data_IF_701125480281
#
_entry.id   IF_701125480281
#
_cell.length_a   1.000
_cell.length_b   1.000
_cell.length_c   1.000
_cell.angle_alpha   90.00
_cell.angle_beta   90.00
_cell.angle_gamma   90.00
#
_symmetry.space_group_name_H-M   'P 1'
#
loop_
_entity.id
_entity.type
_entity.pdbx_description
1 polymer ?
#
# COMPACT_ATOMS: atom_id res chain seq x y z
N UNK A 1 -16.05 -2.05 23.98
CA UNK A 1 -17.27 -1.88 23.24
C UNK A 1 -18.47 -1.01 23.10
N UNK A 2 -18.92 -1.67 21.76
CA UNK A 2 -20.10 -0.27 21.77
C UNK A 2 -19.65 0.32 20.59
N UNK A 3 -19.81 0.43 19.34
CA UNK A 3 -20.38 1.02 18.21
C UNK A 3 -21.38 1.80 18.48
N UNK A 4 -21.15 3.19 17.90
CA UNK A 4 -22.32 4.19 17.77
C UNK A 4 -22.74 4.06 16.28
N UNK A 5 -23.60 3.01 15.26
CA UNK A 5 -23.96 3.34 14.15
C UNK A 5 -24.81 4.83 14.35
N UNK A 6 -24.31 5.39 13.17
CA UNK A 6 -25.76 6.45 12.76
C UNK A 6 -25.66 6.35 11.21
N UNK A 7 -26.60 5.64 10.90
CA UNK A 7 -27.25 5.72 9.63
C UNK A 7 -28.64 6.64 9.88
N UNK A 8 -28.83 7.19 8.57
CA UNK A 8 -30.28 7.84 8.03
C UNK A 8 -30.06 9.50 8.64
N UNK A 9 -30.08 10.60 7.25
CA UNK A 9 -30.96 11.00 6.43
C UNK A 9 -30.40 11.36 5.47
N UNK A 10 -30.59 10.66 4.05
CA UNK A 10 -30.99 11.98 2.83
C UNK A 10 -31.44 12.65 2.72
N UNK A 11 -30.65 13.94 2.87
CA UNK A 11 -31.16 15.25 2.81
C UNK A 11 -30.61 15.81 1.31
N UNK A 12 -31.33 15.21 0.16
CA UNK A 12 -31.07 15.48 -1.22
C UNK A 12 -31.74 17.61 -1.01
N UNK A 13 -30.91 18.11 -0.39
CA UNK A 13 -30.52 19.35 -0.93
C UNK A 13 -29.14 19.29 -1.21
N UNK A 14 -29.03 20.17 -2.38
CA UNK A 14 -27.47 20.34 -3.09
C UNK A 14 -26.60 21.27 -2.26
N UNK A 15 -26.13 21.04 -1.23
CA UNK A 15 -25.76 21.45 -0.50
C UNK A 15 -23.89 21.47 -1.46
N UNK A 16 -23.93 22.93 -2.21
CA UNK A 16 -23.05 23.13 -2.84
C UNK A 16 -21.55 23.50 -2.04
N UNK A 17 -20.70 22.64 -1.49
CA UNK A 17 -19.74 23.12 -1.47
C UNK A 17 -19.01 24.04 -1.78
N UNK A 18 -18.12 25.10 -1.21
CA UNK A 18 -17.93 26.08 -1.88
C UNK A 18 -15.99 25.53 -2.07
N UNK A 19 -15.72 25.70 -3.41
CA UNK A 19 -14.88 24.73 -3.87
C UNK A 19 -13.52 24.64 -2.95
N UNK A 20 -13.32 26.15 -2.47
CA UNK A 20 -12.22 25.61 -1.35
C UNK A 20 -12.23 24.91 -0.26
N UNK A 21 -13.45 23.80 0.42
CA UNK A 21 -14.01 23.25 1.39
C UNK A 21 -13.45 21.87 0.87
N UNK A 22 -13.78 21.49 -0.83
CA UNK A 22 -14.15 20.77 -1.62
C UNK A 22 -12.48 20.09 -1.65
N UNK A 23 -11.59 21.21 -2.10
CA UNK A 23 -9.93 21.47 -2.57
C UNK A 23 -9.51 20.64 -0.92
N UNK A 24 -9.63 21.09 0.23
CA UNK A 24 -8.92 20.79 1.45
C UNK A 24 -9.20 19.36 1.52
N UNK A 25 -10.75 18.71 1.47
CA UNK A 25 -10.68 17.75 2.21
C UNK A 25 -10.24 16.78 0.54
N UNK A 26 -10.39 16.81 -0.46
CA UNK A 26 -9.42 15.98 -1.25
C UNK A 26 -8.20 15.81 -0.99
N UNK A 27 -7.42 16.97 -0.69
CA UNK A 27 -6.48 17.16 -0.62
C UNK A 27 -5.67 16.36 1.34
N UNK A 28 -6.33 16.45 1.49
CA UNK A 28 -6.57 15.33 3.07
C UNK A 28 -6.65 13.96 2.81
N UNK A 29 -7.52 13.60 2.16
CA UNK A 29 -7.87 12.19 1.65
C UNK A 29 -6.46 11.61 0.96
N UNK A 30 -6.04 12.48 -0.34
CA UNK A 30 -4.98 12.44 -0.84
C UNK A 30 -3.55 12.03 0.40
N UNK A 31 -3.38 12.50 1.42
CA UNK A 31 -2.39 12.43 2.59
C UNK A 31 -2.69 11.55 2.90
N UNK A 32 -3.51 10.94 3.59
CA UNK A 32 -4.32 9.82 4.69
C UNK A 32 -4.05 8.80 3.37
N UNK A 33 -4.35 8.84 2.05
CA UNK A 33 -4.37 7.60 1.31
C UNK A 33 -2.83 7.44 0.63
N UNK A 34 -1.32 8.40 0.89
CA UNK A 34 -0.28 8.08 0.24
C UNK A 34 0.31 7.64 1.74
N UNK A 35 -0.53 8.47 2.90
CA UNK A 35 0.30 7.40 4.44
C UNK A 35 0.09 6.15 4.34
N UNK A 36 -1.59 5.39 4.07
CA UNK A 36 -1.64 4.10 4.10
C UNK A 36 -0.65 3.23 2.90
N UNK A 37 -1.21 3.99 1.89
CA UNK A 37 -0.17 3.07 0.80
C UNK A 37 1.57 2.57 1.31
N UNK A 38 1.98 3.60 1.26
CA UNK A 38 3.27 3.87 1.81
C UNK A 38 3.47 2.48 2.95
N UNK A 39 2.61 2.15 4.13
CA UNK A 39 2.98 1.42 4.82
C UNK A 39 2.61 0.13 4.39
N UNK A 40 1.89 0.37 3.29
CA UNK A 40 1.46 -1.37 2.38
C UNK A 40 2.76 -1.74 1.95
N UNK A 41 3.53 -0.82 1.16
CA UNK A 41 4.28 -1.18 -0.06
C UNK A 41 5.44 -1.65 1.23
N UNK A 42 5.95 -0.71 2.11
CA UNK A 42 7.18 -1.04 3.24
C UNK A 42 6.40 -2.39 4.03
N UNK A 43 5.48 -2.66 4.03
CA UNK A 43 5.06 -4.60 4.70
C UNK A 43 5.84 -5.27 3.29
N UNK A 44 4.95 -4.83 2.51
CA UNK A 44 5.63 -5.83 1.04
C UNK A 44 6.84 -6.09 0.87
N UNK A 45 7.35 -4.83 0.73
CA UNK A 45 9.37 -4.64 0.60
C UNK A 45 9.67 -5.60 1.81
N UNK A 46 9.47 -5.52 3.30
CA UNK A 46 10.12 -6.40 4.30
C UNK A 46 9.87 -7.61 4.25
N UNK A 47 8.63 -8.16 3.80
CA UNK A 47 8.03 -9.46 3.14
C UNK A 47 9.25 -10.02 2.55
N UNK A 48 9.33 -9.35 1.04
CA UNK A 48 10.01 -9.44 -0.36
C UNK A 48 11.68 -9.86 0.69
N UNK A 49 12.03 -9.04 1.34
CA UNK A 49 13.39 -8.97 1.65
C UNK A 49 13.79 -10.54 2.19
N UNK A 50 12.90 -10.63 3.51
CA UNK A 50 13.00 -11.78 4.16
C UNK A 50 13.10 -13.00 3.40
N UNK A 51 12.07 -13.11 2.96
CA UNK A 51 11.64 -13.99 1.53
C UNK A 51 13.41 -14.41 0.22
N UNK A 52 13.57 -12.99 0.12
CA UNK A 52 14.77 -13.35 -1.09
C UNK A 52 15.69 -13.68 0.16
N UNK A 53 16.24 -13.24 1.62
CA UNK A 53 17.42 -13.96 2.22
C UNK A 53 17.14 -15.62 2.59
N UNK A 54 16.20 -15.68 2.34
CA UNK A 54 15.91 -17.03 2.73
C UNK A 54 15.95 -17.79 1.31
N UNK A 55 15.13 -17.88 0.41
CA UNK A 55 15.15 -18.25 -0.57
C UNK A 55 16.48 -18.13 -1.72
N UNK A 56 16.69 -17.01 -2.13
CA UNK A 56 18.00 -16.35 -3.13
C UNK A 56 17.03 -16.36 -4.42
N UNK A 57 16.11 -16.39 -4.69
CA UNK A 57 15.30 -16.09 -5.84
C UNK A 57 15.15 -14.61 -6.25
N UNK A 58 15.79 -14.10 -7.68
CA UNK A 58 16.03 -13.46 -8.09
C UNK A 58 14.50 -12.81 -8.55
N UNK A 59 13.95 -13.38 -8.29
CA UNK A 59 12.14 -12.73 -8.71
C UNK A 59 12.22 -11.67 -6.92
N UNK A 60 12.32 -11.90 -6.02
CA UNK A 60 11.98 -12.01 -5.03
C UNK A 60 12.93 -10.56 -4.91
N UNK A 61 14.28 -10.93 -4.91
CA UNK A 61 14.96 -9.24 -5.00
C UNK A 61 14.99 -8.49 -6.21
N UNK A 62 13.96 -8.76 -7.08
CA UNK A 62 13.54 -7.78 -8.43
C UNK A 62 12.16 -7.05 -7.95
N UNK A 63 11.23 -7.82 -6.98
CA UNK A 63 10.47 -7.39 -6.18
C UNK A 63 10.75 -6.10 -5.22
N UNK A 64 11.25 -6.46 -4.40
CA UNK A 64 12.19 -5.55 -3.48
C UNK A 64 12.91 -4.77 -3.87
N UNK A 65 13.55 -4.37 -4.94
CA UNK A 65 14.02 -3.01 -6.26
C UNK A 65 12.60 -2.26 -6.92
N UNK A 66 11.31 -3.47 -6.59
CA UNK A 66 10.56 -2.24 -6.83
C UNK A 66 9.39 -1.21 -6.19
N UNK A 67 9.61 -2.32 -4.85
CA UNK A 67 8.80 -1.68 -3.58
C UNK A 67 9.65 -0.74 -3.21
N UNK A 68 10.61 -0.19 -3.24
CA UNK A 68 12.13 0.47 -3.08
C UNK A 68 11.75 1.61 -3.86
N UNK A 69 11.99 1.43 -5.17
CA UNK A 69 11.31 2.65 -6.06
C UNK A 69 9.74 3.12 -6.16
N UNK A 70 8.78 2.22 -5.51
CA UNK A 70 7.39 3.11 -5.33
C UNK A 70 7.45 3.80 -3.90
N UNK A 71 8.47 3.33 -2.80
CA UNK A 71 8.78 4.00 -1.45
C UNK A 71 9.16 5.13 -1.85
N UNK A 72 10.22 5.26 -2.51
CA UNK A 72 10.70 6.56 -2.75
C UNK A 72 9.94 7.57 -3.93
N UNK A 73 9.19 7.43 -4.56
CA UNK A 73 8.02 8.23 -5.48
C UNK A 73 6.74 8.32 -4.54
N UNK A 74 6.54 7.61 -3.15
CA UNK A 74 5.71 8.06 -2.12
C UNK A 74 6.12 8.96 -1.44
N UNK A 75 7.12 8.68 -0.64
CA UNK A 75 7.91 9.58 0.04
C UNK A 75 7.82 11.20 -0.55
N UNK A 76 8.69 11.29 -1.72
CA UNK A 76 9.18 12.59 -2.40
C UNK A 76 7.38 13.58 -2.88
N UNK A 77 6.16 12.72 -3.57
CA UNK A 77 4.84 13.11 -3.42
C UNK A 77 4.91 13.70 -1.87
N UNK A 78 5.03 13.05 -1.04
CA UNK A 78 4.40 12.88 0.69
C UNK A 78 5.16 14.17 1.11
N UNK A 79 6.14 14.48 0.78
CA UNK A 79 6.93 15.89 0.79
C UNK A 79 6.63 16.63 0.12
N UNK A 80 5.94 16.96 -1.39
CA UNK A 80 5.60 18.15 -2.03
C UNK A 80 4.30 18.22 -0.94
N UNK A 81 3.40 17.68 -0.70
CA UNK A 81 1.88 17.21 -0.19
C UNK A 81 1.85 17.77 1.11
N UNK A 82 2.83 17.84 2.36
CA UNK A 82 3.17 17.87 3.78
C UNK A 82 2.22 16.61 3.78
N UNK A 83 2.24 15.64 3.55
CA UNK A 83 1.58 14.36 4.28
C UNK A 83 2.38 14.22 5.73
N UNK A 84 1.95 13.18 6.19
CA UNK A 84 2.64 12.97 7.49
C UNK A 84 3.33 11.22 7.36
N UNK A 85 4.84 11.79 7.31
CA UNK A 85 5.40 9.68 6.69
C UNK A 85 5.21 9.43 7.75
N UNK A 86 4.88 8.09 7.83
CA UNK A 86 5.05 6.97 9.13
C UNK A 86 6.52 6.72 9.11
N UNK A 87 6.74 6.74 10.53
CA UNK A 87 8.32 6.32 10.86
C UNK A 87 8.48 4.43 10.90
N UNK A 88 7.46 4.09 11.19
CA UNK A 88 7.40 3.10 11.35
C UNK A 88 7.67 2.11 9.70
N UNK A 89 7.26 3.03 8.90
CA UNK A 89 6.83 2.54 7.52
C UNK A 89 8.29 2.58 7.25
N UNK A 90 9.35 3.47 7.52
CA UNK A 90 10.74 3.55 7.25
C UNK A 90 11.66 3.42 8.27
N UNK A 91 11.49 2.32 9.38
CA UNK A 91 12.42 1.86 10.21
C UNK A 91 13.08 -0.32 9.90
N UNK A 92 13.45 -0.33 10.94
CA UNK A 92 14.07 -1.63 10.53
C UNK A 92 13.28 -2.85 9.94
N UNK A 93 14.13 -3.77 9.18
CA UNK A 93 13.00 -4.59 8.59
C UNK A 93 12.37 -5.55 9.30
N UNK A 94 11.13 -5.56 9.32
CA UNK A 94 10.37 -6.65 9.37
C UNK A 94 10.14 -6.34 11.01
N UNK A 95 10.25 -5.38 11.71
CA UNK A 95 9.61 -4.69 12.75
C UNK A 95 8.95 -3.43 13.06
N UNK A 96 7.80 -3.31 13.75
CA UNK A 96 6.74 -2.41 13.53
C UNK A 96 6.07 -2.15 14.84
N UNK A 97 6.10 -1.07 15.37
CA UNK A 97 5.81 -0.37 16.96
C UNK A 97 4.18 -0.68 16.81
N UNK A 98 3.93 -0.68 15.25
CA UNK A 98 2.13 -0.93 15.59
C UNK A 98 2.29 -2.58 15.60
N UNK A 99 1.49 -3.08 16.81
CA UNK A 99 1.24 -4.37 16.62
C UNK A 99 -0.04 -5.05 15.70
N UNK A 100 -0.66 -4.07 15.11
CA UNK A 100 -1.12 -4.49 13.86
C UNK A 100 -0.53 -4.73 12.91
N UNK A 101 0.40 -4.27 12.35
CA UNK A 101 1.19 -4.58 11.33
C UNK A 101 2.23 -5.02 11.59
N UNK A 102 3.39 -5.44 12.66
CA UNK A 102 3.64 -6.22 13.19
C UNK A 102 3.02 -8.16 13.00
N UNK A 103 2.34 -8.06 13.32
CA UNK A 103 0.93 -9.09 13.32
C UNK A 103 0.55 -9.82 11.40
N UNK A 104 0.63 -8.70 10.90
CA UNK A 104 0.55 -8.86 9.39
C UNK A 104 1.68 -9.47 8.93
N UNK A 105 2.90 -8.98 9.43
CA UNK A 105 4.00 -9.33 8.79
C UNK A 105 4.45 -10.77 9.37
N UNK A 106 4.26 -11.35 10.42
CA UNK A 106 4.09 -12.43 11.44
C UNK A 106 3.52 -13.44 10.77
N UNK A 107 2.18 -13.41 10.42
CA UNK A 107 1.25 -14.10 9.26
C UNK A 107 1.69 -14.19 8.26
N UNK A 108 1.95 -13.29 7.34
CA UNK A 108 2.38 -13.12 6.01
C UNK A 108 3.99 -14.01 5.66
N UNK A 109 4.66 -13.87 6.72
CA UNK A 109 5.82 -14.64 6.86
C UNK A 109 6.29 -15.89 7.36
N UNK A 110 4.78 -16.39 8.26
CA UNK A 110 4.92 -17.50 8.74
C UNK A 110 4.86 -18.84 7.77
N UNK A 111 4.62 -19.06 6.78
CA UNK A 111 4.41 -20.23 5.88
C UNK A 111 5.43 -20.06 5.02
N UNK A 112 5.74 -18.85 4.78
CA UNK A 112 6.94 -18.31 3.27
C UNK A 112 7.94 -18.62 4.15
N UNK A 113 8.64 -19.20 5.21
CA UNK A 113 9.71 -19.62 5.69
C UNK A 113 10.22 -20.80 5.84
N UNK A 114 8.87 -21.37 5.15
CA UNK A 114 9.21 -23.19 5.49
C UNK A 114 9.01 -23.85 3.73
N UNK A 115 8.30 -23.30 3.31
CA UNK A 115 7.96 -23.25 1.44
C UNK A 115 8.11 -22.20 0.84
N UNK A 116 8.72 -22.35 -0.42
CA UNK A 116 9.28 -21.37 -1.20
C UNK A 116 7.66 -20.90 -1.93
N UNK A 117 7.09 -22.03 -2.44
CA UNK A 117 5.78 -21.84 -2.36
C UNK A 117 4.52 -20.65 -2.19
N UNK A 118 4.55 -20.76 -0.48
CA UNK A 118 4.03 -20.37 0.14
C UNK A 118 4.82 -18.90 0.03
N UNK A 119 5.65 -18.74 0.22
CA UNK A 119 6.65 -17.18 0.20
C UNK A 119 6.44 -16.27 -1.42
N UNK A 120 6.31 -16.72 -2.67
CA UNK A 120 5.76 -16.42 -3.58
C UNK A 120 4.02 -15.99 -3.51
N UNK A 121 3.54 -17.39 -2.65
CA UNK A 121 2.00 -16.70 -2.61
C UNK A 121 1.93 -16.04 -1.16
N UNK A 122 2.34 -15.53 -0.32
CA UNK A 122 2.56 -14.67 -0.04
C UNK A 122 2.66 -12.98 0.07
N UNK A 123 3.50 -12.80 -1.17
CA UNK A 123 4.14 -11.60 -1.60
C UNK A 123 2.74 -11.59 -2.83
N UNK A 124 2.43 -12.50 -3.26
CA UNK A 124 1.18 -12.23 -4.25
C UNK A 124 0.30 -11.64 -3.42
N UNK A 125 -0.46 -12.11 -2.88
CA UNK A 125 -1.45 -12.01 -1.80
C UNK A 125 -1.19 -10.26 -1.48
N UNK A 126 -0.12 -9.42 -0.64
CA UNK A 126 0.20 -8.17 -0.80
C UNK A 126 0.33 -7.54 -1.70
N UNK A 127 0.56 -7.91 -2.74
CA UNK A 127 0.44 -7.37 -3.79
C UNK A 127 -0.80 -6.66 -4.43
N UNK A 128 -2.02 -7.66 -4.62
CA UNK A 128 -3.20 -7.38 -4.58
C UNK A 128 -3.97 -7.13 -4.06
N UNK A 129 -3.68 -6.93 -2.27
CA UNK A 129 -3.83 -6.00 -1.19
C UNK A 129 -3.74 -5.03 -2.28
N UNK A 130 -2.34 -4.09 -2.28
CA UNK A 130 -1.87 -2.81 -2.88
C UNK A 130 -2.49 -2.54 -3.88
N UNK A 131 -2.74 -3.60 -4.79
CA UNK A 131 -3.53 -3.06 -6.31
C UNK A 131 -5.50 -2.84 -6.28
N UNK A 132 -5.74 -3.89 -5.21
CA UNK A 132 -7.18 -3.61 -4.63
C UNK A 132 -7.38 -2.28 -3.86
N UNK A 133 -6.19 -1.67 -2.84
CA UNK A 133 -6.19 -0.59 -2.50
C UNK A 133 -5.88 0.84 -3.45
N UNK A 134 -5.48 0.58 -4.56
CA UNK A 134 -5.46 1.92 -5.39
C UNK A 134 -6.24 1.91 -6.33
N UNK A 135 -7.19 0.74 -6.75
CA UNK A 135 -8.47 0.79 -7.65
C UNK A 135 -9.39 1.41 -6.90
N UNK A 136 -9.67 0.94 -5.14
CA UNK A 136 -10.36 2.17 -4.78
C UNK A 136 -9.66 3.12 -4.41
N UNK A 137 -8.41 3.72 -4.73
CA UNK A 137 -8.34 5.34 -5.03
C UNK A 137 -8.40 5.88 -5.99
N UNK A 138 -8.23 5.09 -7.06
CA UNK A 138 -8.61 5.85 -8.46
C UNK A 138 -10.10 5.68 -8.37
N UNK A 139 -11.23 5.07 -7.66
CA UNK A 139 -12.48 5.50 -7.89
C UNK A 139 -13.11 6.26 -7.28
N UNK A 140 -12.02 7.38 -5.99
CA UNK A 140 -12.56 8.22 -5.29
C UNK A 140 -12.07 9.22 -5.52
N UNK A 141 -11.05 9.85 -6.39
CA UNK A 141 -10.23 11.12 -6.92
C UNK A 141 -10.52 11.48 -7.55
N UNK A 142 -10.42 13.02 -8.14
CA UNK A 142 -10.86 13.59 -9.36
C UNK A 142 -9.23 14.37 -9.75
N UNK A 143 -8.34 14.48 -8.75
CA UNK A 143 -7.08 15.06 -8.83
C UNK A 143 -6.56 14.03 -9.54
N UNK A 144 -5.98 14.75 -11.28
CA UNK A 144 -5.16 14.01 -12.16
C UNK A 144 -3.81 13.94 -11.54
N UNK A 145 -3.16 14.49 -10.49
CA UNK A 145 -1.91 14.44 -10.08
C UNK A 145 -2.03 12.88 -9.19
N UNK A 146 -2.92 12.91 -8.55
CA UNK A 146 -3.55 11.54 -7.68
C UNK A 146 -3.66 10.63 -8.34
N UNK A 147 -4.37 10.43 -9.72
CA UNK A 147 -4.87 9.35 -10.65
C UNK A 147 -3.43 9.33 -10.98
N UNK A 148 -2.70 10.11 -11.70
CA UNK A 148 -1.61 9.80 -12.50
C UNK A 148 -0.23 9.17 -11.53
N UNK A 149 -0.31 9.45 -10.44
CA UNK A 149 0.47 8.33 -8.87
C UNK A 149 0.21 7.16 -8.84
N UNK A 150 -1.09 6.93 -8.73
CA UNK A 150 -1.90 6.12 -8.26
C UNK A 150 -2.04 4.79 -9.72
N UNK A 151 -2.28 5.50 -10.97
CA UNK A 151 -1.61 4.34 -12.02
C UNK A 151 -0.28 3.83 -12.36
N UNK A 152 0.80 5.24 -11.88
CA UNK A 152 2.10 4.71 -11.88
C UNK A 152 1.91 3.63 -11.10
N UNK A 153 1.54 3.41 -9.54
CA UNK A 153 2.23 2.31 -8.41
C UNK A 153 1.69 1.25 -8.90
N UNK A 154 0.02 1.18 -9.27
CA UNK A 154 -0.88 0.47 -10.14
C UNK A 154 0.13 -0.61 -11.47
N UNK A 155 0.56 0.04 -11.96
CA UNK A 155 1.12 -0.69 -13.40
C UNK A 155 2.66 -1.07 -12.67
N UNK A 156 3.13 -0.51 -11.60
CA UNK A 156 4.32 -1.34 -10.87
C UNK A 156 3.56 -2.87 -9.98
N UNK A 157 2.40 -2.66 -9.23
CA UNK A 157 2.10 -3.73 -8.59
C UNK A 157 1.43 -4.78 -9.86
N UNK A 158 0.93 -4.57 -11.00
CA UNK A 158 0.38 -5.30 -11.75
C UNK A 158 1.78 -6.19 -12.54
N UNK A 159 2.84 -5.37 -12.35
CA UNK A 159 3.52 -5.84 -12.98
C UNK A 159 4.60 -7.55 -12.26
N UNK A 160 4.71 -6.96 -10.67
CA UNK A 160 4.98 -7.86 -9.56
C UNK A 160 4.29 -9.16 -9.80
N UNK A 161 2.77 -8.91 -9.69
CA UNK A 161 1.69 -10.19 -9.91
C UNK A 161 2.30 -10.90 -11.09
N UNK A 162 2.68 -10.43 -11.93
CA UNK A 162 2.86 -11.00 -13.70
C UNK A 162 4.33 -11.84 -13.05
N UNK A 163 5.50 -11.18 -12.47
CA UNK A 163 6.61 -11.67 -12.30
C UNK A 163 6.47 -13.06 -10.99
N UNK A 164 5.16 -12.73 -10.26
CA UNK A 164 5.45 -13.93 -9.32
C UNK A 164 4.66 -14.87 -9.60
N UNK A 165 3.84 -15.02 -10.81
CA UNK A 165 2.81 -15.80 -11.14
C UNK A 165 3.90 -16.83 -12.33
N UNK A 166 4.52 -16.04 -13.17
CA UNK A 166 5.51 -16.49 -13.70
C UNK A 166 6.50 -17.84 -13.13
N UNK A 167 7.04 -17.72 -11.70
CA UNK A 167 7.45 -18.78 -11.08
C UNK A 167 7.01 -19.41 -10.37
N UNK A 168 5.67 -19.32 -9.88
CA UNK A 168 4.74 -20.50 -9.51
C UNK A 168 3.80 -21.74 -10.67
N UNK A 169 4.51 -21.71 -11.79
CA UNK A 169 4.13 -21.75 -12.93
C UNK A 169 4.77 -23.12 -13.55
#
# INVERSE_FOLDING_TARGET
MKNVLITLMLMSGLFTMPAGAQNIEETNALKDDLANYLVMVDLTRDVDNLFFEIWQLPVLEKLTKNENRMIMILTNKMKGVQAPIDVDALQSEGTYTNGKLQAIYDRMTAAGRADQSEALMASAELEEHQLLFLEKALERTEDLNAILLFDQMRMISKSNLRMIAAELL
#
